data_IF_300600114337
#
_entry.id   IF_300600114337
#
_cell.length_a   1.000
_cell.length_b   1.000
_cell.length_c   1.000
_cell.angle_alpha   90.00
_cell.angle_beta   90.00
_cell.angle_gamma   90.00
#
_symmetry.space_group_name_H-M   'P 1'
#
loop_
_entity.id
_entity.type
_entity.pdbx_description
1 polymer ?
#
# COMPACT_ATOMS: atom_id res chain seq x y z
N UNK A 1 -1.62 -18.95 2.01
CA UNK A 1 -0.44 -18.40 0.98
C UNK A 1 -0.27 -18.72 0.15
N UNK A 2 0.12 -18.12 -1.14
CA UNK A 2 0.17 -18.36 -2.16
C UNK A 2 -0.58 -17.74 -3.22
N UNK A 3 0.04 -17.18 -4.11
CA UNK A 3 -0.72 -16.38 -5.45
C UNK A 3 -2.08 -15.66 -5.39
N UNK A 4 -2.41 -15.25 -4.25
CA UNK A 4 -3.50 -14.33 -3.57
C UNK A 4 -3.36 -12.68 -4.05
N UNK A 5 -3.75 -12.37 -5.68
CA UNK A 5 -3.41 -11.03 -6.05
C UNK A 5 -5.12 -9.75 -5.87
N UNK A 6 -6.01 -10.39 -5.46
CA UNK A 6 -7.20 -9.66 -5.32
C UNK A 6 -8.00 -10.02 -3.78
N UNK A 7 -9.16 -8.91 -3.77
CA UNK A 7 -9.51 -9.25 -2.53
C UNK A 7 -10.80 -10.35 -3.09
N UNK A 8 -11.28 -10.46 -3.90
CA UNK A 8 -11.97 -11.24 -4.33
C UNK A 8 -11.75 -12.82 -3.66
N UNK A 9 -10.29 -12.95 -4.49
CA UNK A 9 -9.69 -14.02 -4.08
C UNK A 9 -9.75 -14.84 -2.44
N UNK A 10 -9.25 -13.15 -1.89
CA UNK A 10 -9.21 -13.51 -0.67
C UNK A 10 -10.71 -13.77 0.09
N UNK A 11 -11.30 -13.24 -0.10
CA UNK A 11 -13.05 -13.79 0.18
C UNK A 11 -13.40 -15.26 -0.05
N UNK A 12 -13.17 -15.81 -1.70
CA UNK A 12 -13.45 -16.90 -2.03
C UNK A 12 -12.50 -18.09 -0.96
N UNK A 13 -11.37 -17.84 -1.05
CA UNK A 13 -10.24 -18.85 0.11
C UNK A 13 -10.89 -18.47 1.62
N UNK A 14 -11.28 -17.48 1.91
CA UNK A 14 -11.54 -17.46 3.08
C UNK A 14 -13.25 -18.05 3.63
N UNK A 15 -13.86 -18.41 2.58
CA UNK A 15 -14.73 -19.86 2.65
C UNK A 15 -14.43 -21.09 3.22
N UNK A 16 -13.18 -21.45 2.83
CA UNK A 16 -12.39 -22.61 2.85
C UNK A 16 -11.35 -22.80 4.23
N UNK A 17 -10.97 -21.15 4.93
CA UNK A 17 -9.94 -21.61 5.51
C UNK A 17 -9.98 -20.90 6.24
N UNK A 18 -9.35 -20.29 7.66
CA UNK A 18 -9.41 -19.95 8.87
C UNK A 18 -8.99 -18.07 8.56
N UNK A 19 -7.99 -17.89 7.72
CA UNK A 19 -6.88 -17.36 7.61
C UNK A 19 -6.35 -17.13 5.93
N UNK A 20 -6.26 -15.58 5.11
CA UNK A 20 -5.64 -15.94 4.12
C UNK A 20 -4.14 -14.56 4.41
N UNK A 21 -3.04 -14.81 3.92
CA UNK A 21 -1.91 -14.51 4.01
C UNK A 21 -1.20 -13.86 2.44
N UNK A 22 -1.56 -12.47 2.36
CA UNK A 22 -1.06 -11.74 1.16
C UNK A 22 0.08 -11.30 1.00
N UNK A 23 1.30 -11.94 0.41
CA UNK A 23 3.21 -11.19 0.41
C UNK A 23 3.07 -10.25 -1.10
N UNK A 24 3.82 -10.99 -1.84
CA UNK A 24 4.05 -10.03 -3.36
C UNK A 24 3.26 -9.28 -3.25
N UNK A 25 2.01 -9.66 -3.66
CA UNK A 25 0.74 -8.48 -3.96
C UNK A 25 0.68 -7.28 -3.02
N UNK A 26 0.54 -7.61 -1.98
CA UNK A 26 0.51 -6.57 -0.77
C UNK A 26 1.99 -5.43 -1.05
N UNK A 27 2.86 -5.81 -1.16
CA UNK A 27 4.00 -5.09 -1.93
C UNK A 27 4.57 -4.21 -2.92
N UNK A 28 3.74 -4.96 -3.55
CA UNK A 28 3.85 -4.53 -5.05
C UNK A 28 2.46 -3.64 -5.45
N UNK A 29 1.43 -3.82 -4.99
CA UNK A 29 0.08 -2.91 -4.97
C UNK A 29 -1.03 -2.61 -4.05
N UNK A 30 0.07 -2.10 -3.55
CA UNK A 30 -0.56 -1.84 -1.71
C UNK A 30 -1.91 -1.56 -1.74
N UNK A 31 -1.98 -1.12 -2.48
CA UNK A 31 -3.58 -0.07 -2.38
C UNK A 31 -4.81 -0.69 -2.76
N UNK A 32 -4.67 -2.12 -2.91
CA UNK A 32 -5.77 -2.85 -3.49
C UNK A 32 -6.15 -3.71 -1.93
N UNK A 33 -5.62 -3.48 -0.75
CA UNK A 33 -5.81 -3.64 0.77
C UNK A 33 -6.63 -2.32 1.08
N UNK A 34 -6.70 -1.72 0.43
CA UNK A 34 -7.47 -0.10 0.42
C UNK A 34 -9.23 -0.55 1.26
N UNK A 35 -9.77 -1.56 0.73
CA UNK A 35 -10.54 -2.10 0.81
C UNK A 35 -10.86 -3.13 2.11
N UNK A 36 -9.74 -3.96 2.63
CA UNK A 36 -9.92 -4.95 3.28
C UNK A 36 -11.18 -4.53 4.52
N UNK A 37 -10.85 -3.33 5.13
CA UNK A 37 -11.15 -2.98 6.21
C UNK A 37 -12.87 -2.98 6.32
N UNK A 38 -13.64 -2.75 5.24
CA UNK A 38 -14.91 -3.10 5.04
C UNK A 38 -15.72 -4.68 4.10
N UNK A 39 -14.31 -4.90 3.39
CA UNK A 39 -14.94 -6.66 2.52
C UNK A 39 -14.28 -7.22 4.01
N UNK A 40 -13.67 -7.47 4.53
CA UNK A 40 -12.86 -8.21 5.26
C UNK A 40 -13.28 -8.44 6.75
N UNK A 41 -12.99 -7.50 7.17
CA UNK A 41 -13.23 -7.43 8.85
C UNK A 41 -14.61 -6.65 8.95
N UNK A 42 -15.32 -6.10 8.28
CA UNK A 42 -16.81 -5.76 8.42
C UNK A 42 -16.88 -4.08 9.06
N UNK A 43 -15.24 -3.57 9.00
CA UNK A 43 -15.42 -1.95 9.62
C UNK A 43 -16.05 -1.04 8.64
N UNK A 44 -17.25 -0.47 8.67
CA UNK A 44 -17.87 -0.37 7.77
C UNK A 44 -17.91 1.49 8.05
N UNK A 45 -17.50 1.85 9.31
CA UNK A 45 -17.47 2.79 9.97
C UNK A 45 -16.63 3.84 9.25
N UNK A 46 -15.12 3.55 9.03
CA UNK A 46 -13.96 3.76 8.79
C UNK A 46 -14.25 3.92 6.73
N UNK A 47 -14.04 4.93 6.53
CA UNK A 47 -13.99 4.93 4.98
C UNK A 47 -12.03 4.62 4.49
N UNK A 48 -12.29 4.19 3.58
CA UNK A 48 -11.20 3.97 2.89
C UNK A 48 -10.26 5.47 3.09
N UNK A 49 -8.78 5.25 3.15
CA UNK A 49 -8.17 6.32 2.50
C UNK A 49 -7.86 6.79 0.95
N UNK A 50 -8.23 7.86 0.35
CA UNK A 50 -7.40 8.22 -1.01
C UNK A 50 -5.49 8.36 -0.88
N UNK A 51 -5.41 7.79 -1.78
CA UNK A 51 -4.09 7.74 -2.32
C UNK A 51 -3.25 8.84 -1.98
N UNK A 52 -3.81 10.42 -2.22
CA UNK A 52 -3.72 11.26 -2.08
C UNK A 52 -3.52 11.66 -0.20
N UNK A 53 -4.26 11.01 0.40
CA UNK A 53 -4.61 11.35 2.13
C UNK A 53 -3.43 10.08 2.54
N UNK A 54 -3.16 8.99 1.71
CA UNK A 54 -2.00 8.03 2.22
C UNK A 54 -0.99 8.89 1.86
N UNK A 55 -0.16 9.37 0.84
CA UNK A 55 0.43 10.49 0.36
C UNK A 55 1.22 11.01 1.50
N UNK A 56 0.00 12.27 1.67
CA UNK A 56 0.25 13.09 3.06
C UNK A 56 0.49 12.24 5.07
N UNK A 57 -0.22 11.42 4.94
CA UNK A 57 0.26 10.67 6.35
C UNK A 57 1.57 10.55 5.91
N UNK A 58 1.76 9.70 5.26
CA UNK A 58 3.51 9.08 5.05
C UNK A 58 4.51 10.65 4.84
N UNK A 59 4.14 11.10 4.02
CA UNK A 59 5.14 13.02 3.99
C UNK A 59 5.50 13.03 5.55
N UNK A 60 4.28 13.15 6.45
CA UNK A 60 4.38 13.17 7.90
C UNK A 60 5.24 12.31 8.60
N UNK A 61 4.92 10.88 8.28
CA UNK A 61 6.09 10.02 8.80
C UNK A 61 7.21 10.41 8.34
N UNK A 62 7.53 10.32 7.41
CA UNK A 62 8.94 10.98 6.95
C UNK A 62 9.49 11.36 7.66
N UNK A 63 9.26 12.83 7.84
CA UNK A 63 9.13 14.27 8.22
C UNK A 63 9.76 14.08 10.07
N UNK A 64 8.92 13.32 10.85
CA UNK A 64 9.50 12.62 11.88
C UNK A 64 10.49 12.20 12.08
N UNK A 65 10.79 10.60 11.09
CA UNK A 65 11.76 9.66 11.51
C UNK A 65 12.97 10.36 10.75
N UNK A 66 13.04 11.62 9.21
CA UNK A 66 14.14 12.11 9.52
C UNK A 66 14.59 12.49 10.24
N UNK A 67 13.92 13.28 11.13
CA UNK A 67 14.54 14.47 12.07
C UNK A 67 15.63 13.48 13.42
N UNK A 68 15.29 12.22 13.35
CA UNK A 68 15.94 10.96 14.25
C UNK A 68 17.14 10.49 13.44
N UNK A 69 17.65 10.93 12.25
CA UNK A 69 18.46 10.59 11.53
C UNK A 69 18.42 9.28 10.51
N UNK A 70 17.19 9.12 10.61
CA UNK A 70 16.35 7.98 9.41
C UNK A 70 16.92 8.68 8.03
N UNK A 71 17.13 8.08 6.89
CA UNK A 71 17.45 8.84 5.45
C UNK A 71 15.95 8.61 4.95
N UNK A 72 15.03 8.97 4.18
CA UNK A 72 13.83 9.14 3.38
C UNK A 72 13.75 7.89 2.53
N UNK A 73 14.80 7.54 1.86
CA UNK A 73 14.92 6.82 0.88
C UNK A 73 14.51 5.00 1.56
N UNK A 74 14.63 5.23 2.59
CA UNK A 74 14.27 3.89 3.75
C UNK A 74 13.16 3.47 3.84
N UNK A 75 12.11 4.24 3.43
CA UNK A 75 11.00 4.61 3.83
C UNK A 75 10.39 4.91 2.24
N UNK A 76 10.63 5.73 1.65
CA UNK A 76 9.99 6.12 0.01
C UNK A 76 10.29 4.93 -0.97
N UNK A 77 11.50 3.75 -0.91
CA UNK A 77 11.24 3.19 -1.99
C UNK A 77 9.91 2.10 -1.75
N UNK A 78 9.60 1.76 -0.43
CA UNK A 78 8.12 1.16 0.08
C UNK A 78 7.05 1.63 -0.64
N UNK A 79 7.38 3.20 -1.27
CA UNK A 79 5.73 3.83 -1.80
C UNK A 79 5.64 3.39 -3.15
N UNK A 80 6.88 3.14 -4.22
CA UNK A 80 6.30 2.93 -5.32
C UNK A 80 4.78 2.30 -6.04
N UNK A 81 4.52 1.43 -5.00
CA UNK A 81 3.48 0.44 -5.25
C UNK A 81 2.34 1.24 -5.59
N UNK A 82 2.03 1.93 -4.38
CA UNK A 82 1.22 2.58 -3.81
C UNK A 82 -0.19 3.34 -5.33
N UNK A 83 0.27 3.43 -6.25
CA UNK A 83 -0.05 3.71 -7.88
C UNK A 83 0.15 2.74 -8.78
N UNK A 84 0.08 1.79 -8.40
CA UNK A 84 0.01 0.59 -9.05
C UNK A 84 -1.39 0.71 -9.61
N UNK A 85 -1.40 0.32 -11.10
CA UNK A 85 -2.43 0.17 -12.38
C UNK A 85 -3.40 1.98 -11.98
N UNK A 86 -2.80 2.73 -11.73
CA UNK A 86 -3.35 3.79 -12.52
C UNK A 86 -2.51 4.53 -13.54
N UNK A 87 -3.66 5.81 -13.98
CA UNK A 87 -3.23 6.08 -15.50
C UNK A 87 -1.84 7.08 -14.76
N UNK A 88 -0.71 7.15 -15.39
CA UNK A 88 0.35 7.91 -14.89
C UNK A 88 1.48 7.22 -14.00
N UNK A 89 1.20 5.87 -13.45
CA UNK A 89 1.56 5.09 -12.83
C UNK A 89 3.30 5.23 -13.21
N UNK A 90 3.80 5.10 -14.41
CA UNK A 90 5.14 5.38 -14.98
C UNK A 90 5.56 6.09 -14.74
N UNK A 91 4.93 7.31 -14.77
CA UNK A 91 5.64 9.14 -14.85
C UNK A 91 5.44 8.87 -12.41
N UNK A 92 4.71 8.25 -11.73
CA UNK A 92 4.82 8.18 -10.38
C UNK A 92 6.12 7.91 -9.94
N UNK A 93 6.30 6.20 -10.71
CA UNK A 93 7.92 5.48 -10.21
C UNK A 93 8.73 6.67 -10.60
N UNK A 94 9.17 7.20 -11.54
CA UNK A 94 10.05 7.89 -11.85
C UNK A 94 10.46 9.03 -11.11
N UNK A 95 9.30 9.81 -10.91
CA UNK A 95 9.65 10.46 -9.82
C UNK A 95 10.04 10.27 -8.41
N UNK A 96 9.05 8.94 -8.17
CA UNK A 96 10.03 8.43 -6.56
C UNK A 96 11.29 7.67 -6.62
N UNK A 97 11.64 7.35 -7.70
CA UNK A 97 13.07 6.80 -8.01
C UNK A 97 13.77 8.24 -7.87
N UNK A 98 13.74 8.97 -8.52
CA UNK A 98 14.46 10.39 -8.98
C UNK A 98 14.87 11.17 -7.21
N UNK A 99 13.50 10.66 -6.70
CA UNK A 99 13.82 11.90 -5.34
C UNK A 99 14.33 10.48 -4.05
N UNK A 100 14.60 8.95 -4.23
CA UNK A 100 15.56 8.34 -3.34
C UNK A 100 16.78 8.58 -3.74
N UNK A 101 17.15 8.95 -4.89
CA UNK A 101 18.59 9.04 -5.16
C UNK A 101 19.02 9.94 -4.41
N UNK A 102 18.45 11.10 -4.17
CA UNK A 102 19.24 12.54 -3.00
C UNK A 102 19.11 11.79 -1.69
#
# INVERSE_FOLDING_TARGET
NGGITSLDQVEEHLKHVDGVMVGREAYKNPYFLAEADQRIFGQTATNRLERSEVLENMAEYIRHETGDGLQARYITRHMMGLYHGQPLASAWRKKFAAGIAK
#
